data_IF_290795388195
#
_entry.id   IF_290795388195
#
_cell.length_a   1.000
_cell.length_b   1.000
_cell.length_c   1.000
_cell.angle_alpha   90.00
_cell.angle_beta   90.00
_cell.angle_gamma   90.00
#
_symmetry.space_group_name_H-M   'P 1'
#
loop_
_entity.id
_entity.type
_entity.pdbx_description
1 polymer ?
#
# COMPACT_ATOMS: atom_id res chain seq x y z
N UNK A 1 34.87 -7.40 -11.19
CA UNK A 1 34.76 -8.60 -10.24
C UNK A 1 35.57 -8.08 -8.54
N UNK A 2 34.56 -7.69 -7.91
CA UNK A 2 35.07 -7.20 -6.53
C UNK A 2 33.91 -8.50 -5.84
N UNK A 3 34.93 -9.65 -5.05
CA UNK A 3 34.06 -10.11 -4.22
C UNK A 3 33.81 -9.39 -2.68
N UNK A 4 32.37 -9.53 -2.44
CA UNK A 4 32.44 -9.23 -1.21
C UNK A 4 32.04 -10.10 -0.12
N UNK A 5 32.79 -10.43 0.87
CA UNK A 5 33.04 -11.99 1.75
C UNK A 5 32.13 -10.99 2.85
N UNK A 6 31.55 -11.78 3.32
CA UNK A 6 30.81 -11.60 4.33
C UNK A 6 31.41 -12.15 5.95
N UNK A 7 32.03 -11.51 6.71
CA UNK A 7 32.18 -12.11 7.41
C UNK A 7 31.54 -11.99 8.95
N UNK A 8 31.02 -13.43 8.97
CA UNK A 8 29.35 -13.98 9.80
C UNK A 8 30.66 -13.01 11.32
N UNK A 9 30.28 -12.23 12.11
CA UNK A 9 30.55 -11.93 13.34
C UNK A 9 29.81 -12.96 14.54
N UNK A 10 30.19 -14.05 14.84
CA UNK A 10 30.23 -14.78 15.58
C UNK A 10 30.24 -14.21 17.12
N UNK A 11 29.78 -13.81 17.69
CA UNK A 11 29.92 -13.59 19.41
C UNK A 11 28.24 -12.61 19.50
N UNK A 12 27.76 -14.10 20.23
CA UNK A 12 25.98 -14.32 21.27
C UNK A 12 27.07 -14.13 22.24
N UNK A 13 26.79 -13.24 23.80
CA UNK A 13 26.50 -13.85 24.89
C UNK A 13 25.53 -14.79 25.57
N UNK A 14 26.07 -15.94 25.78
CA UNK A 14 25.14 -17.03 26.45
C UNK A 14 24.95 -16.74 27.47
N UNK A 15 23.55 -16.30 27.85
CA UNK A 15 22.63 -16.52 28.81
C UNK A 15 22.77 -17.64 30.13
N UNK A 16 23.41 -17.56 30.85
CA UNK A 16 23.25 -18.76 32.20
C UNK A 16 21.96 -17.99 32.92
N UNK A 17 21.50 -19.62 32.89
CA UNK A 17 20.31 -19.64 34.22
C UNK A 17 20.45 -18.92 35.30
N UNK A 18 19.45 -18.07 35.85
CA UNK A 18 19.10 -18.21 37.15
C UNK A 18 18.56 -19.05 37.97
N UNK A 19 18.59 -20.07 38.06
CA UNK A 19 17.28 -20.75 38.99
C UNK A 19 17.52 -20.31 40.26
N UNK A 20 16.21 -19.56 40.50
CA UNK A 20 16.41 -18.93 41.97
C UNK A 20 15.29 -20.54 42.65
N UNK A 21 15.58 -20.75 43.62
CA UNK A 21 14.66 -21.99 44.54
C UNK A 21 14.59 -21.11 45.90
N UNK A 22 13.22 -20.84 45.77
CA UNK A 22 12.58 -20.03 46.73
C UNK A 22 11.92 -21.40 47.78
N UNK A 23 12.33 -21.36 49.05
CA UNK A 23 11.84 -22.53 49.83
C UNK A 23 10.51 -21.15 50.45
N UNK A 24 9.19 -21.86 50.54
CA UNK A 24 8.19 -21.53 51.47
C UNK A 24 8.41 -22.14 52.71
N UNK A 25 8.03 -21.59 53.99
CA UNK A 25 7.27 -21.25 54.85
C UNK A 25 6.18 -21.18 55.55
N UNK A 26 5.68 -22.21 55.34
CA UNK A 26 3.96 -22.18 55.82
C UNK A 26 4.04 -21.40 57.84
N UNK A 27 2.97 -20.93 58.17
CA UNK A 27 2.29 -20.91 59.14
C UNK A 27 1.74 -19.25 59.60
N UNK A 28 0.48 -19.11 59.26
CA UNK A 28 -0.09 -18.14 60.44
C UNK A 28 -1.37 -17.63 60.09
N UNK A 29 -2.77 -18.15 59.58
CA UNK A 29 -3.02 -18.21 60.89
C UNK A 29 -4.18 -17.06 61.23
N UNK A 30 -5.43 -16.91 60.57
CA UNK A 30 -6.75 -15.94 61.36
C UNK A 30 -6.10 -15.07 61.80
N UNK A 31 -7.54 -14.07 61.07
CA UNK A 31 -8.43 -13.09 61.65
C UNK A 31 -8.78 -12.19 60.55
N UNK A 32 -10.27 -12.77 60.43
CA UNK A 32 -11.03 -11.95 60.52
C UNK A 32 -11.50 -10.34 59.86
N UNK A 33 -12.94 -10.69 59.34
CA UNK A 33 -14.07 -9.87 59.03
C UNK A 33 -13.79 -8.48 58.02
N UNK A 34 -14.64 -8.69 57.33
CA UNK A 34 -15.95 -7.52 56.53
C UNK A 34 -15.40 -6.64 56.11
N UNK A 35 -15.37 -5.86 54.96
CA UNK A 35 -15.86 -4.54 54.62
C UNK A 35 -16.10 -5.49 53.10
N UNK A 36 -17.34 -5.68 53.00
CA UNK A 36 -18.19 -6.02 51.61
C UNK A 36 -18.03 -4.48 50.87
N UNK A 37 -17.29 -3.73 50.33
CA UNK A 37 -17.51 -2.76 49.92
C UNK A 37 -17.42 -3.32 47.92
N UNK A 38 -18.94 -2.99 47.87
CA UNK A 38 -18.90 -3.50 46.31
C UNK A 38 -18.36 -1.92 45.53
N UNK A 39 -17.12 -1.98 45.53
CA UNK A 39 -17.06 -1.18 44.16
C UNK A 39 -17.81 -1.90 42.79
N UNK A 40 -18.81 -1.58 42.61
CA UNK A 40 -19.15 -2.19 41.24
C UNK A 40 -18.38 -0.90 40.56
N UNK A 41 -16.85 -1.08 40.05
CA UNK A 41 -16.26 -0.59 38.56
C UNK A 41 -17.13 -1.15 37.77
N UNK A 42 -17.99 -0.82 37.11
CA UNK A 42 -18.32 -0.69 35.78
C UNK A 42 -16.57 -0.66 35.04
N UNK A 43 -16.76 -1.93 34.70
CA UNK A 43 -15.85 -2.06 33.22
C UNK A 43 -16.25 -1.22 31.77
N UNK A 44 -15.65 -0.04 32.52
CA UNK A 44 -15.73 0.92 30.98
C UNK A 44 -14.80 -0.11 30.38
N UNK A 45 -14.91 -1.00 29.51
CA UNK A 45 -13.92 -1.61 28.48
C UNK A 45 -14.40 -0.52 27.44
N UNK A 46 -12.71 0.18 27.82
CA UNK A 46 -12.84 1.54 26.49
C UNK A 46 -12.25 0.59 25.74
N UNK A 47 -13.34 -0.14 24.69
CA UNK A 47 -13.15 0.12 23.43
C UNK A 47 -12.38 0.62 23.20
N UNK A 48 -10.72 0.78 22.90
CA UNK A 48 -9.95 1.55 21.92
C UNK A 48 -10.61 2.00 21.03
N UNK A 49 -11.50 3.02 20.47
CA UNK A 49 -11.69 3.52 19.87
C UNK A 49 -10.32 4.17 18.91
N UNK A 50 -10.09 3.03 17.93
CA UNK A 50 -9.51 3.47 16.66
C UNK A 50 -9.80 4.04 15.87
N UNK A 51 -9.29 5.53 16.00
CA UNK A 51 -9.76 6.90 15.33
C UNK A 51 -9.46 5.77 13.66
N UNK A 52 -10.71 6.26 13.00
CA UNK A 52 -10.80 5.79 12.10
C UNK A 52 -9.78 6.81 11.00
N UNK A 53 -8.75 5.91 10.19
CA UNK A 53 -7.53 7.21 9.43
C UNK A 53 -8.61 7.73 8.36
N UNK A 54 -8.64 8.93 8.73
CA UNK A 54 -8.76 10.14 7.57
C UNK A 54 -7.64 10.88 6.93
N UNK A 55 -7.84 10.78 5.85
CA UNK A 55 -7.00 11.84 4.84
C UNK A 55 -7.22 13.27 5.21
N UNK A 56 -5.85 13.77 5.24
CA UNK A 56 -6.17 15.60 5.55
C UNK A 56 -6.81 16.04 4.08
N UNK A 57 -6.20 15.52 3.10
CA UNK A 57 -6.66 15.71 1.29
C UNK A 57 -7.56 14.86 1.07
N UNK A 58 -8.27 15.30 0.11
CA UNK A 58 -9.54 14.48 -1.06
C UNK A 58 -8.63 14.08 -1.45
N UNK A 59 -9.71 12.51 -1.78
CA UNK A 59 -9.07 11.50 -3.07
C UNK A 59 -8.79 11.84 -4.07
N UNK A 60 -9.83 13.05 -4.64
CA UNK A 60 -9.84 13.31 -6.10
C UNK A 60 -8.17 13.93 -6.13
N UNK A 61 -7.90 15.36 -5.01
CA UNK A 61 -6.34 15.53 -4.53
C UNK A 61 -5.07 14.50 -4.94
N UNK A 62 -5.40 13.20 -4.21
CA UNK A 62 -4.93 12.13 -4.25
C UNK A 62 -5.02 11.48 -5.46
N UNK A 63 -5.72 10.96 -6.77
CA UNK A 63 -5.65 11.24 -7.97
C UNK A 63 -5.02 11.86 -8.56
N UNK A 64 -4.97 13.26 -9.10
CA UNK A 64 -4.71 14.14 -9.53
C UNK A 64 -3.44 14.36 -9.47
N UNK A 65 -2.72 14.75 -7.67
CA UNK A 65 -1.47 14.87 -7.82
C UNK A 65 -0.48 14.04 -8.09
N UNK A 66 -0.60 12.67 -7.44
CA UNK A 66 -0.06 11.54 -7.25
C UNK A 66 -0.35 10.33 -8.28
N UNK A 67 -1.53 9.80 -8.42
CA UNK A 67 -1.94 8.68 -8.68
C UNK A 67 -1.61 9.06 -10.60
N UNK A 68 -2.62 10.05 -11.15
CA UNK A 68 -2.46 10.35 -12.40
C UNK A 68 -0.97 10.79 -12.90
N UNK A 69 -0.70 11.45 -12.11
CA UNK A 69 0.81 12.02 -12.24
C UNK A 69 2.25 10.92 -12.60
N UNK A 70 1.65 9.96 -11.98
CA UNK A 70 2.79 8.79 -11.87
C UNK A 70 2.58 8.01 -13.08
N UNK A 71 1.04 7.58 -12.92
CA UNK A 71 0.72 6.77 -14.08
C UNK A 71 1.02 6.72 -15.71
N UNK A 72 0.77 8.22 -15.82
CA UNK A 72 1.21 8.61 -17.31
C UNK A 72 2.93 8.51 -17.91
N UNK A 73 3.52 8.57 -17.16
CA UNK A 73 4.98 8.25 -17.88
C UNK A 73 4.87 6.98 -17.68
N UNK A 74 4.62 6.20 -17.11
CA UNK A 74 4.64 4.53 -16.77
C UNK A 74 4.28 4.19 -18.09
N UNK A 75 2.57 4.41 -18.81
CA UNK A 75 2.22 3.83 -19.70
C UNK A 75 3.07 4.45 -21.04
N UNK A 76 3.56 5.52 -20.99
CA UNK A 76 4.31 6.12 -22.31
C UNK A 76 5.68 5.69 -22.32
N UNK A 77 6.55 5.32 -21.55
CA UNK A 77 7.63 4.37 -20.92
C UNK A 77 7.32 3.07 -22.56
N UNK A 78 5.94 2.70 -22.53
CA UNK A 78 6.06 1.34 -23.47
C UNK A 78 6.00 1.48 -24.66
N UNK A 79 6.05 2.91 -25.36
CA UNK A 79 5.83 3.12 -26.52
C UNK A 79 7.29 4.43 -26.57
N UNK A 80 7.90 4.53 -25.59
CA UNK A 80 9.41 5.68 -25.66
C UNK A 80 10.22 4.59 -24.41
N UNK A 81 10.84 3.66 -25.21
CA UNK A 81 11.60 3.00 -23.80
C UNK A 81 12.55 3.72 -23.11
N UNK A 82 13.39 3.24 -22.01
CA UNK A 82 13.75 4.26 -21.23
C UNK A 82 15.22 3.74 -21.46
N UNK A 83 16.01 4.90 -21.37
CA UNK A 83 17.40 4.57 -22.51
C UNK A 83 18.43 4.92 -21.62
N UNK A 84 18.48 4.97 -20.55
CA UNK A 84 19.47 5.17 -19.22
C UNK A 84 18.85 4.92 -18.24
N UNK A 85 19.60 4.48 -17.14
CA UNK A 85 19.65 3.84 -15.76
C UNK A 85 19.00 4.97 -14.89
N UNK A 86 19.20 6.05 -15.47
CA UNK A 86 18.29 7.60 -14.79
C UNK A 86 16.45 6.71 -14.94
N UNK A 87 16.30 7.08 -16.27
CA UNK A 87 15.49 6.71 -16.27
C UNK A 87 14.20 5.39 -16.18
N UNK A 88 14.72 4.26 -15.72
CA UNK A 88 14.59 3.46 -15.29
C UNK A 88 14.26 3.47 -13.41
N UNK A 89 15.17 4.27 -13.06
CA UNK A 89 14.97 4.80 -11.69
C UNK A 89 13.61 5.66 -11.26
N UNK A 90 13.64 6.45 -12.16
CA UNK A 90 12.54 7.39 -12.16
C UNK A 90 11.05 6.99 -12.27
N UNK A 91 11.02 6.07 -13.44
CA UNK A 91 9.76 5.04 -13.71
C UNK A 91 9.90 4.51 -12.28
N UNK A 92 10.74 3.32 -11.49
CA UNK A 92 10.51 3.18 -10.01
C UNK A 92 10.19 3.75 -9.44
N UNK A 93 10.13 5.19 -8.98
CA UNK A 93 9.65 6.01 -7.92
C UNK A 93 8.17 6.00 -8.43
N UNK A 94 7.79 6.31 -9.74
CA UNK A 94 6.94 6.93 -10.17
C UNK A 94 5.82 5.20 -9.90
N UNK A 95 5.91 4.17 -10.52
CA UNK A 95 5.05 2.63 -9.95
C UNK A 95 5.11 2.69 -8.49
N UNK A 96 6.20 3.17 -7.60
CA UNK A 96 6.21 3.42 -6.53
C UNK A 96 4.67 4.32 -5.72
N UNK A 97 4.77 5.70 -6.61
CA UNK A 97 3.37 6.57 -6.60
C UNK A 97 1.85 5.97 -6.60
N UNK A 98 1.91 4.71 -7.60
CA UNK A 98 1.05 4.57 -7.63
C UNK A 98 0.69 3.81 -6.96
N UNK A 99 1.53 2.78 -6.79
CA UNK A 99 1.21 1.32 -5.55
C UNK A 99 0.96 2.34 -3.84
N UNK A 100 1.32 3.53 -3.99
CA UNK A 100 0.91 4.34 -2.72
C UNK A 100 -0.86 4.84 -2.77
N UNK A 101 -0.30 5.27 -4.03
CA UNK A 101 -1.89 6.06 -4.29
C UNK A 101 -3.15 5.00 -4.35
N UNK A 102 -3.20 3.37 -4.60
CA UNK A 102 -3.67 2.89 -4.60
C UNK A 102 -4.75 2.25 -3.00
N UNK A 103 -3.01 2.30 -2.32
CA UNK A 103 -3.12 1.66 -0.91
C UNK A 103 -4.03 2.90 -0.33
N UNK A 104 -3.56 4.41 -0.37
CA UNK A 104 -4.39 5.89 0.20
C UNK A 104 -5.74 5.44 -0.33
N UNK A 105 -6.26 5.47 -1.62
CA UNK A 105 -7.78 5.35 -1.88
C UNK A 105 -8.73 4.12 -1.08
N UNK A 106 -7.96 4.03 -0.29
CA UNK A 106 -8.91 2.84 0.96
C UNK A 106 -9.61 3.43 1.79
N UNK A 107 -8.98 4.66 1.99
CA UNK A 107 -8.86 5.87 3.47
C UNK A 107 -9.92 7.08 2.68
N UNK A 108 -11.11 6.90 4.19
CA UNK A 108 -11.55 8.05 3.82
C UNK A 108 -10.82 9.71 3.83
N UNK A 109 -11.15 10.44 3.05
CA UNK A 109 -10.37 11.96 2.53
C UNK A 109 -11.08 13.02 2.94
N UNK A 110 -11.15 14.17 2.80
CA UNK A 110 -11.40 15.13 3.21
C UNK A 110 -12.54 15.96 2.00
N UNK A 111 -12.91 15.23 1.08
CA UNK A 111 -13.61 15.39 -0.19
C UNK A 111 -15.00 14.54 0.35
N UNK A 112 -16.12 15.42 -0.29
CA UNK A 112 -17.42 15.70 -0.18
C UNK A 112 -17.85 13.96 -0.12
N UNK A 113 -17.22 13.32 -1.12
CA UNK A 113 -18.00 11.89 -1.45
C UNK A 113 -16.64 11.11 -0.99
N UNK A 114 -15.82 11.44 -0.47
CA UNK A 114 -14.74 10.20 -0.22
C UNK A 114 -15.25 9.30 0.94
N UNK A 115 -15.90 9.41 1.88
CA UNK A 115 -16.58 9.09 2.79
C UNK A 115 -17.58 7.77 2.14
N UNK A 116 -18.16 8.35 1.16
CA UNK A 116 -19.21 7.17 0.65
C UNK A 116 -18.32 6.36 -0.27
N UNK A 117 -17.75 6.99 -1.21
CA UNK A 117 -16.86 6.00 -1.93
C UNK A 117 -15.97 4.68 -1.28
N UNK A 118 -15.36 5.26 0.21
CA UNK A 118 -14.42 4.41 0.58
C UNK A 118 -15.14 3.15 1.54
N UNK A 119 -16.84 3.68 1.74
CA UNK A 119 -17.39 2.98 2.47
C UNK A 119 -18.15 1.59 0.95
N UNK A 120 -17.74 2.04 -0.03
CA UNK A 120 -18.28 1.09 -1.26
C UNK A 120 -17.23 -0.29 -1.28
N UNK A 121 -17.91 -1.09 -1.27
CA UNK A 121 -17.20 -3.03 -1.06
C UNK A 121 -16.36 -2.60 -2.78
N UNK A 122 -17.09 -2.24 -4.15
CA UNK A 122 -16.37 -2.05 -5.67
C UNK A 122 -15.20 -1.02 -5.36
N UNK A 123 -15.34 -0.16 -4.67
CA UNK A 123 -14.22 0.67 -4.47
C UNK A 123 -13.30 0.11 -3.76
N UNK A 124 -13.42 -0.31 -2.30
CA UNK A 124 -12.32 -1.28 -1.98
C UNK A 124 -11.55 -1.61 -3.12
N UNK A 125 -12.44 -2.43 -3.71
CA UNK A 125 -11.64 -3.98 -4.60
C UNK A 125 -11.05 -2.90 -5.60
N UNK A 126 -11.33 -2.26 -6.10
CA UNK A 126 -10.76 -1.08 -6.98
C UNK A 126 -9.21 -0.74 -6.33
N UNK A 127 -9.68 0.05 -5.68
CA UNK A 127 -8.34 0.42 -5.14
C UNK A 127 -7.47 -0.57 -4.41
N UNK A 128 -7.84 -1.44 -4.10
CA UNK A 128 -6.23 -2.42 -3.81
C UNK A 128 -6.09 -3.00 -5.21
N UNK A 129 -7.45 -2.89 -6.40
CA UNK A 129 -6.41 -3.82 -7.73
C UNK A 129 -5.32 -2.71 -8.15
N UNK A 130 -5.65 -1.77 -8.13
CA UNK A 130 -4.71 0.00 -8.90
C UNK A 130 -3.07 -0.32 -7.43
N UNK A 131 -3.64 -0.89 -6.47
CA UNK A 131 -2.27 -1.06 -5.44
C UNK A 131 -1.69 -1.89 -5.94
N UNK A 132 -2.28 -3.06 -6.34
CA UNK A 132 -1.58 -4.23 -7.04
C UNK A 132 -1.07 -4.18 -8.35
N UNK A 133 -1.33 -3.65 -9.01
CA UNK A 133 -0.76 -2.58 -10.57
C UNK A 133 0.14 -2.30 -10.31
N UNK A 134 0.02 -0.67 -9.43
CA UNK A 134 1.51 -0.72 -9.05
C UNK A 134 2.51 -1.24 -8.54
N UNK A 135 2.60 -2.39 -7.65
CA UNK A 135 2.93 -3.47 -7.07
C UNK A 135 3.67 -4.26 -8.41
N UNK A 136 2.94 -4.23 -9.31
CA UNK A 136 3.35 -5.27 -10.66
C UNK A 136 4.25 -4.39 -11.58
N UNK A 137 3.71 -2.66 -11.60
CA UNK A 137 5.01 -1.73 -12.62
C UNK A 137 6.00 -1.91 -11.67
N UNK A 138 6.33 -1.75 -10.53
CA UNK A 138 7.41 -1.88 -10.10
C UNK A 138 8.19 -2.83 -9.97
N UNK A 139 7.81 -4.08 -10.34
CA UNK A 139 8.60 -5.23 -10.22
C UNK A 139 8.95 -5.29 -11.93
N UNK A 140 8.36 -4.93 -12.49
CA UNK A 140 8.58 -4.59 -14.43
C UNK A 140 9.83 -3.73 -15.05
N UNK A 141 8.97 -2.42 -13.59
CA UNK A 141 10.66 -1.37 -14.20
C UNK A 141 11.91 -2.04 -13.32
N UNK A 142 11.92 -2.63 -11.98
CA UNK A 142 12.86 -3.36 -11.15
C UNK A 142 13.51 -4.51 -12.42
N UNK A 143 13.55 -5.04 -12.98
CA UNK A 143 13.82 -6.01 -13.84
C UNK A 143 13.73 -5.69 -15.34
N UNK A 144 13.72 -4.56 -15.65
CA UNK A 144 13.96 -3.56 -16.60
C UNK A 144 13.47 -4.73 -17.74
N UNK A 145 11.99 -5.18 -17.90
CA UNK A 145 11.17 -5.92 -18.69
C UNK A 145 10.26 -5.32 -19.91
N UNK A 146 10.74 -4.92 -20.60
CA UNK A 146 9.74 -4.23 -21.75
C UNK A 146 8.14 -5.19 -21.64
N UNK A 147 8.26 -6.23 -21.86
CA UNK A 147 6.99 -7.43 -22.29
C UNK A 147 6.61 -6.92 -20.99
N UNK A 148 7.03 -7.28 -19.59
CA UNK A 148 6.17 -7.03 -18.14
C UNK A 148 5.86 -5.70 -18.21
N UNK A 149 6.31 -4.53 -18.48
CA UNK A 149 5.91 -3.39 -18.31
C UNK A 149 4.78 -3.11 -19.30
N UNK A 150 4.75 -3.35 -20.30
CA UNK A 150 3.61 -3.43 -21.06
C UNK A 150 2.41 -3.94 -20.73
N UNK A 151 2.50 -5.22 -20.01
CA UNK A 151 1.47 -5.64 -19.56
C UNK A 151 1.11 -4.98 -17.86
N UNK A 152 1.78 -4.53 -17.45
CA UNK A 152 2.05 -4.01 -16.27
C UNK A 152 0.77 -2.77 -16.76
N UNK A 153 1.13 -1.81 -17.62
CA UNK A 153 0.68 -0.63 -18.25
C UNK A 153 -1.10 -1.15 -18.36
N UNK A 154 -1.24 -2.29 -19.13
CA UNK A 154 -2.57 -2.51 -19.74
C UNK A 154 -3.55 -2.68 -19.02
N UNK A 155 -2.86 -3.55 -17.26
CA UNK A 155 -3.60 -3.52 -16.56
C UNK A 155 -4.16 -2.48 -15.66
N UNK A 156 -2.96 -1.73 -15.71
CA UNK A 156 -3.30 -0.18 -14.77
C UNK A 156 -4.50 0.76 -15.62
N UNK A 157 -4.35 0.73 -17.31
CA UNK A 157 -5.19 1.03 -17.86
C UNK A 157 -7.01 0.62 -17.46
N UNK A 158 -6.57 -0.67 -17.48
CA UNK A 158 -8.51 -1.61 -17.49
C UNK A 158 -8.77 -1.58 -15.59
N UNK A 159 -7.64 -0.93 -14.81
CA UNK A 159 -8.52 -0.66 -13.37
C UNK A 159 -8.63 0.77 -13.25
N UNK A 160 -7.99 1.48 -14.09
CA UNK A 160 -7.96 2.81 -14.15
C UNK A 160 -9.36 3.14 -14.65
N UNK A 161 -10.09 3.25 -16.23
CA UNK A 161 -11.59 2.96 -16.66
C UNK A 161 -12.50 2.26 -15.79
N UNK A 162 -12.23 0.95 -15.25
CA UNK A 162 -12.81 0.26 -14.58
C UNK A 162 -14.03 1.24 -13.21
N UNK A 163 -12.67 1.99 -12.86
CA UNK A 163 -12.75 2.71 -11.46
C UNK A 163 -13.98 3.83 -12.15
N UNK A 164 -13.14 4.74 -13.00
CA UNK A 164 -13.84 5.69 -13.54
C UNK A 164 -15.39 5.35 -14.10
N UNK A 165 -15.80 4.34 -14.66
CA UNK A 165 -17.18 4.37 -14.92
C UNK A 165 -17.59 3.98 -13.99
N UNK A 166 -17.59 3.58 -13.22
CA UNK A 166 -17.46 3.15 -12.22
C UNK A 166 -18.70 5.12 -10.81
N UNK A 167 -17.31 5.92 -10.86
CA UNK A 167 -17.47 6.38 -9.94
C UNK A 167 -17.23 8.11 -10.22
N UNK A 168 -16.65 7.79 -11.74
CA UNK A 168 -16.44 9.24 -12.37
C UNK A 168 -16.54 9.25 -13.79
N UNK A 169 -18.48 8.57 -14.21
CA UNK A 169 -18.68 8.38 -15.30
C UNK A 169 -18.97 9.83 -16.55
N UNK A 170 -18.76 10.68 -15.78
CA UNK A 170 -18.18 12.07 -16.43
C UNK A 170 -16.91 11.86 -17.37
N UNK A 171 -15.86 11.57 -16.92
CA UNK A 171 -14.33 11.28 -17.42
C UNK A 171 -14.29 10.78 -18.76
N UNK A 172 -13.59 11.26 -20.06
CA UNK A 172 -13.68 10.50 -21.33
C UNK A 172 -12.58 9.06 -20.96
N UNK A 173 -13.26 8.10 -21.23
CA UNK A 173 -12.28 6.97 -21.71
C UNK A 173 -11.71 6.64 -23.16
N UNK A 174 -10.67 5.87 -22.98
CA UNK A 174 -9.94 5.60 -24.23
C UNK A 174 -11.10 5.22 -25.75
N UNK A 175 -11.91 4.78 -25.32
CA UNK A 175 -13.09 4.19 -26.63
C UNK A 175 -13.31 5.49 -26.95
N UNK A 176 -13.77 6.93 -26.40
CA UNK A 176 -14.38 7.94 -26.87
C UNK A 176 -13.21 8.20 -27.52
N UNK A 177 -11.83 8.04 -27.53
CA UNK A 177 -10.96 8.85 -28.25
C UNK A 177 -10.74 8.12 -29.94
N UNK A 178 -12.15 7.21 -30.33
CA UNK A 178 -11.56 6.29 -31.42
C UNK A 178 -10.50 5.06 -31.59
N UNK A 179 -10.07 5.01 -32.69
CA UNK A 179 -8.90 3.85 -32.73
C UNK A 179 -7.41 4.36 -32.46
N UNK A 180 -6.90 4.06 -31.13
CA UNK A 180 -5.55 4.58 -31.21
C UNK A 180 -4.79 4.16 -32.55
N UNK A 181 -3.59 4.65 -32.53
CA UNK A 181 -2.30 4.64 -33.62
C UNK A 181 -1.81 3.59 -33.60
N UNK A 182 -1.50 2.64 -34.00
CA UNK A 182 -0.72 1.48 -34.25
C UNK A 182 0.91 1.67 -33.61
N UNK A 183 0.95 0.94 -32.64
CA UNK A 183 2.60 0.70 -32.13
C UNK A 183 3.39 0.66 -33.16
N UNK A 184 4.16 2.12 -32.98
CA UNK A 184 5.73 1.71 -34.09
C UNK A 184 5.97 0.13 -33.86
N UNK A 185 7.14 0.10 -34.64
CA UNK A 185 7.60 -1.50 -34.64
C UNK A 185 8.91 -1.06 -33.92
N UNK A 186 9.27 -1.71 -32.72
CA UNK A 186 10.15 -1.56 -32.13
C UNK A 186 11.40 -2.22 -32.62
N UNK A 187 12.75 -1.02 -32.96
CA UNK A 187 13.44 -1.35 -33.21
C UNK A 187 14.23 -2.07 -32.31
N UNK A 188 14.96 -3.40 -32.56
CA UNK A 188 16.15 -3.65 -31.90
C UNK A 188 16.97 -3.71 -32.47
N UNK A 189 17.92 -3.18 -31.81
CA UNK A 189 19.28 -2.45 -32.25
C UNK A 189 20.29 -3.50 -31.32
#
# INVERSE_FOLDING_TARGET
MQRFNATLNKNLPEMKGIRRSAKLPALCALVLCSALTACSGADESSAAQTDAVVLPVSLNEVMVALINKAADPLWAAVWASPQSDQDWRELEHLAYQVELGGALLKYPGAGPLDQAWTSNPDWQRLAEQLSQDGKRAVNAVRSRNMELMERAGGQLVETCESCHRAFKPDLPFMDMFGELPARPPVSIQ
#
